data_IF_829227062940
#
_entry.id   IF_829227062940
#
_cell.length_a   1.000
_cell.length_b   1.000
_cell.length_c   1.000
_cell.angle_alpha   90.00
_cell.angle_beta   90.00
_cell.angle_gamma   90.00
#
_symmetry.space_group_name_H-M   'P 1'
#
loop_
_entity.id
_entity.type
_entity.pdbx_description
1 polymer ?
#
# COMPACT_ATOMS: atom_id res chain seq x y z
N UNK A 1 -2.63 38.63 48.20
CA UNK A 1 -2.95 38.43 46.49
C UNK A 1 -2.70 38.92 45.66
N UNK A 2 -1.76 38.95 44.71
CA UNK A 2 -1.49 39.57 43.76
C UNK A 2 -1.15 38.64 42.65
N UNK A 3 -2.08 38.97 41.89
CA UNK A 3 -2.11 37.93 40.05
C UNK A 3 -1.43 39.03 38.96
N UNK A 4 -0.30 38.58 38.58
CA UNK A 4 0.09 39.03 37.40
C UNK A 4 -0.81 38.51 36.12
N UNK A 5 -1.02 39.02 35.06
CA UNK A 5 -1.32 38.74 33.96
C UNK A 5 -0.81 40.09 33.00
N UNK A 6 0.28 40.23 32.27
CA UNK A 6 0.34 41.01 31.15
C UNK A 6 0.57 40.37 30.20
N UNK A 7 -0.05 41.36 29.24
CA UNK A 7 -0.25 41.06 27.37
C UNK A 7 0.98 41.54 26.51
N UNK A 8 1.40 40.34 25.96
CA UNK A 8 2.21 40.83 25.07
C UNK A 8 1.77 40.34 23.50
N UNK A 9 2.08 40.84 22.77
CA UNK A 9 1.79 41.27 20.95
C UNK A 9 2.23 40.83 20.74
N UNK A 10 2.08 39.96 19.27
CA UNK A 10 2.79 39.84 17.55
C UNK A 10 3.07 40.98 17.32
N UNK A 11 4.56 40.85 16.95
CA UNK A 11 4.89 41.78 15.69
C UNK A 11 5.72 41.21 14.87
N UNK A 12 5.61 41.19 13.81
CA UNK A 12 5.67 40.70 12.64
C UNK A 12 7.32 41.33 12.24
N UNK A 13 8.20 40.10 11.49
CA UNK A 13 9.87 40.78 11.33
C UNK A 13 10.07 40.75 9.62
N UNK A 14 10.12 41.78 8.80
CA UNK A 14 10.31 41.38 7.63
C UNK A 14 11.72 42.52 7.77
N UNK A 15 12.94 41.91 6.51
CA UNK A 15 14.03 42.40 6.37
C UNK A 15 15.01 42.19 5.60
N UNK A 16 14.73 43.09 4.40
CA UNK A 16 15.69 42.75 3.58
C UNK A 16 17.41 43.44 3.53
N UNK A 17 18.04 43.24 3.05
CA UNK A 17 19.70 44.08 3.38
C UNK A 17 20.60 43.01 1.52
N UNK A 18 20.86 44.10 0.77
CA UNK A 18 21.42 44.21 -0.37
C UNK A 18 22.71 44.57 0.02
N UNK A 19 24.21 43.80 -0.53
CA UNK A 19 25.34 44.52 -1.59
C UNK A 19 25.88 45.36 -1.19
N UNK A 20 27.52 45.25 -1.25
CA UNK A 20 28.84 46.22 -1.25
C UNK A 20 29.78 45.37 -1.41
N UNK A 21 31.04 44.48 -2.23
CA UNK A 21 31.81 44.52 -3.17
C UNK A 21 32.87 45.38 -2.88
N UNK A 22 33.95 44.96 -3.39
CA UNK A 22 35.38 45.56 -3.86
C UNK A 22 36.54 44.98 -2.75
N UNK A 23 38.12 44.98 -3.52
CA UNK A 23 38.75 45.26 -4.87
C UNK A 23 39.87 44.04 -4.96
N UNK A 24 40.07 43.49 -6.11
CA UNK A 24 41.60 43.74 -6.60
C UNK A 24 42.07 43.60 -7.93
N UNK A 25 42.32 45.25 -8.56
CA UNK A 25 43.10 45.75 -9.39
C UNK A 25 44.66 45.46 -9.68
N UNK A 26 45.14 45.74 -10.68
CA UNK A 26 45.19 45.45 -12.04
C UNK A 26 46.71 46.19 -12.80
N UNK A 27 46.69 46.51 -13.42
CA UNK A 27 48.07 46.94 -14.88
C UNK A 27 47.86 45.98 -15.88
N UNK A 28 47.82 46.46 -17.37
CA UNK A 28 47.76 47.88 -18.03
C UNK A 28 49.12 47.94 -18.83
N UNK A 29 49.18 47.90 -19.89
CA UNK A 29 50.13 48.93 -21.16
C UNK A 29 49.74 48.75 -22.42
N UNK A 30 49.71 49.92 -23.07
CA UNK A 30 49.12 50.47 -24.72
C UNK A 30 50.24 50.53 -25.27
N UNK A 31 50.16 50.10 -26.58
CA UNK A 31 50.04 51.55 -27.74
C UNK A 31 50.01 50.95 -28.96
N UNK A 32 48.90 51.91 -29.78
CA UNK A 32 49.15 52.70 -31.34
C UNK A 32 48.91 51.58 -32.39
N UNK A 33 48.02 51.04 -33.23
CA UNK A 33 47.84 51.76 -34.56
C UNK A 33 48.57 51.52 -35.73
N UNK A 34 48.45 51.61 -36.68
CA UNK A 34 48.50 51.77 -38.52
C UNK A 34 47.72 50.86 -38.88
N UNK A 35 46.53 51.36 -39.61
CA UNK A 35 45.96 50.17 -40.41
C UNK A 35 46.05 49.60 -42.07
N UNK A 36 45.37 49.60 -42.71
CA UNK A 36 45.16 49.16 -44.22
C UNK A 36 44.32 48.23 -44.63
N UNK A 37 43.28 48.49 -45.55
CA UNK A 37 42.74 47.83 -46.81
C UNK A 37 42.23 46.96 -46.79
N UNK A 38 40.75 46.53 -47.05
CA UNK A 38 40.04 45.35 -47.26
C UNK A 38 40.62 45.11 -48.76
N UNK A 39 41.03 43.42 -48.83
CA UNK A 39 41.00 42.91 -50.14
C UNK A 39 39.58 42.74 -50.91
N UNK A 40 39.29 43.37 -52.18
CA UNK A 40 38.27 42.81 -53.14
C UNK A 40 39.37 41.24 -53.68
N UNK A 41 38.77 40.41 -53.81
CA UNK A 41 38.76 39.41 -54.65
C UNK A 41 38.92 39.65 -56.29
N UNK A 42 39.42 39.21 -57.16
CA UNK A 42 39.34 39.27 -58.46
C UNK A 42 38.10 38.59 -59.29
N UNK A 43 38.38 39.02 -60.40
CA UNK A 43 36.75 37.81 -61.37
C UNK A 43 37.46 36.70 -62.14
N UNK A 44 36.88 35.54 -61.90
CA UNK A 44 37.71 34.21 -62.83
C UNK A 44 36.42 34.79 -64.74
N UNK A 45 36.73 34.31 -65.10
CA UNK A 45 35.78 33.92 -66.61
C UNK A 45 34.82 33.25 -67.12
N UNK A 46 34.26 33.04 -68.20
CA UNK A 46 32.89 32.43 -68.68
C UNK A 46 33.02 30.75 -68.00
N UNK A 47 31.91 30.29 -67.92
CA UNK A 47 31.97 28.45 -67.81
C UNK A 47 31.78 28.08 -69.14
N UNK A 48 32.69 26.75 -69.02
CA UNK A 48 33.19 25.79 -69.86
C UNK A 48 31.45 24.92 -69.58
N UNK A 49 31.05 24.84 -70.78
CA UNK A 49 29.54 24.09 -70.30
C UNK A 49 30.39 22.23 -70.37
N UNK A 50 30.05 21.70 -69.42
CA UNK A 50 29.96 19.93 -68.99
C UNK A 50 28.48 19.51 -68.82
N UNK A 51 28.21 19.05 -69.53
CA UNK A 51 26.59 18.08 -69.87
C UNK A 51 25.80 17.61 -68.49
N UNK A 52 25.08 18.32 -67.71
CA UNK A 52 24.20 18.10 -66.28
C UNK A 52 23.63 16.91 -66.61
N UNK A 53 24.14 15.55 -65.61
CA UNK A 53 23.05 14.58 -65.42
C UNK A 53 21.95 14.97 -64.65
N UNK A 54 21.09 14.40 -65.48
CA UNK A 54 19.81 14.92 -64.11
C UNK A 54 19.64 14.46 -62.92
N UNK A 55 19.08 14.84 -62.45
CA UNK A 55 19.14 14.76 -60.30
C UNK A 55 18.02 13.61 -60.69
N UNK A 56 18.57 12.04 -59.77
CA UNK A 56 17.64 11.47 -59.51
C UNK A 56 16.82 11.57 -58.39
N UNK A 57 15.52 11.63 -58.87
CA UNK A 57 14.22 11.52 -57.95
C UNK A 57 14.56 10.80 -56.80
N UNK A 58 14.77 11.04 -55.89
CA UNK A 58 14.88 10.26 -54.50
C UNK A 58 13.72 10.05 -54.69
N UNK A 59 12.82 8.83 -54.31
CA UNK A 59 11.24 8.63 -53.90
C UNK A 59 10.95 8.77 -52.41
N UNK A 60 10.03 9.54 -52.43
CA UNK A 60 9.44 10.09 -50.99
C UNK A 60 9.14 9.24 -49.95
N UNK A 61 10.19 8.55 -49.12
CA UNK A 61 9.20 7.83 -48.28
C UNK A 61 7.87 8.16 -47.76
N UNK A 62 6.80 7.45 -48.22
CA UNK A 62 5.46 7.34 -47.83
C UNK A 62 5.47 7.46 -46.00
N UNK A 63 4.25 8.31 -45.52
CA UNK A 63 4.75 8.38 -43.90
C UNK A 63 4.09 7.79 -43.32
N UNK A 64 5.03 6.87 -42.24
CA UNK A 64 4.98 5.99 -41.80
C UNK A 64 3.38 5.80 -40.47
N UNK A 65 2.39 4.87 -41.16
CA UNK A 65 0.98 4.75 -40.53
C UNK A 65 1.23 5.37 -39.03
N UNK A 66 0.98 6.21 -38.57
CA UNK A 66 0.64 6.37 -37.24
C UNK A 66 0.10 5.60 -35.95
N UNK A 67 0.85 5.04 -34.85
CA UNK A 67 0.31 4.54 -34.33
C UNK A 67 -1.59 4.34 -34.27
N UNK A 68 -1.29 3.22 -34.88
CA UNK A 68 -2.95 2.42 -34.51
C UNK A 68 -3.44 3.26 -33.33
N UNK A 69 -5.01 3.93 -33.40
CA UNK A 69 -5.61 4.10 -32.69
C UNK A 69 -6.88 3.77 -32.26
N UNK A 70 -7.85 3.74 -31.31
CA UNK A 70 -9.03 3.34 -30.94
C UNK A 70 -10.13 4.19 -30.05
N UNK A 71 -11.66 3.88 -30.53
CA UNK A 71 -12.21 4.93 -29.68
C UNK A 71 -12.57 4.28 -28.23
N UNK A 72 -12.41 4.97 -27.31
CA UNK A 72 -13.11 4.48 -25.99
C UNK A 72 -14.36 6.16 -25.13
N UNK A 73 -15.09 5.04 -24.98
CA UNK A 73 -16.51 6.08 -24.39
C UNK A 73 -15.99 6.34 -22.62
N UNK A 74 -16.15 7.88 -22.44
CA UNK A 74 -16.26 7.90 -21.06
C UNK A 74 -17.42 8.64 -20.93
N UNK A 75 -18.09 8.95 -19.22
CA UNK A 75 -18.78 9.79 -18.93
C UNK A 75 -18.88 11.16 -18.16
N UNK A 76 -19.27 12.15 -18.79
CA UNK A 76 -19.33 13.18 -18.04
C UNK A 76 -20.26 13.72 -17.72
N UNK A 77 -20.45 14.85 -16.51
CA UNK A 77 -21.87 16.22 -16.69
C UNK A 77 -21.98 16.75 -17.72
N UNK A 78 -22.80 17.33 -17.77
CA UNK A 78 -23.24 18.15 -18.96
C UNK A 78 -24.04 19.32 -18.24
N UNK A 79 -23.92 20.94 -18.62
CA UNK A 79 -25.03 21.92 -18.10
C UNK A 79 -24.79 22.32 -16.56
N UNK A 80 -25.73 22.71 -15.89
CA UNK A 80 -25.99 22.84 -14.68
C UNK A 80 -26.85 21.96 -13.93
N UNK A 81 -27.19 20.32 -14.60
CA UNK A 81 -27.71 19.40 -14.24
C UNK A 81 -28.09 19.22 -12.96
N UNK A 82 -29.58 19.29 -12.30
CA UNK A 82 -29.70 19.32 -11.07
C UNK A 82 -29.69 18.23 -10.56
N UNK A 83 -29.81 16.61 -11.17
CA UNK A 83 -29.77 15.31 -10.89
C UNK A 83 -28.03 15.20 -10.80
N UNK A 84 -27.43 15.09 -10.21
CA UNK A 84 -26.14 14.44 -10.05
C UNK A 84 -25.50 12.73 -10.36
N UNK A 85 -27.05 12.26 -10.80
CA UNK A 85 -26.57 10.80 -11.24
C UNK A 85 -26.61 10.94 -13.01
N UNK A 86 -27.15 11.86 -13.89
CA UNK A 86 -27.18 12.26 -14.87
C UNK A 86 -25.61 12.26 -15.67
N UNK A 87 -25.36 11.64 -16.70
CA UNK A 87 -23.76 11.38 -17.25
C UNK A 87 -24.19 11.37 -18.50
N UNK A 88 -23.30 11.82 -19.68
CA UNK A 88 -23.49 11.61 -21.29
C UNK A 88 -22.46 11.07 -21.57
N UNK A 89 -22.17 10.22 -22.78
CA UNK A 89 -20.87 9.54 -23.27
C UNK A 89 -20.35 10.77 -23.86
N UNK A 90 -18.67 10.92 -24.23
CA UNK A 90 -18.03 11.60 -24.58
C UNK A 90 -17.20 10.55 -25.31
N UNK A 91 -16.49 10.97 -26.62
CA UNK A 91 -15.56 9.59 -27.42
C UNK A 91 -14.41 10.28 -27.13
N UNK A 92 -13.43 9.56 -26.85
CA UNK A 92 -12.07 9.93 -27.27
C UNK A 92 -11.33 8.76 -27.92
N UNK A 93 -10.31 9.47 -28.67
CA UNK A 93 -9.04 8.62 -29.18
C UNK A 93 -7.90 8.08 -28.65
N UNK A 94 -8.05 6.78 -27.93
CA UNK A 94 -6.55 6.76 -27.82
C UNK A 94 -5.60 6.03 -28.71
N UNK A 95 -4.33 5.51 -28.28
CA UNK A 95 -3.69 4.38 -28.42
C UNK A 95 -4.48 2.95 -28.55
N UNK A 96 -3.92 2.55 -29.27
CA UNK A 96 -4.61 1.04 -29.45
C UNK A 96 -4.26 0.17 -28.21
N UNK A 97 -5.11 -0.53 -27.11
CA UNK A 97 -4.93 -1.60 -26.00
C UNK A 97 -6.05 -2.56 -25.97
N UNK A 98 -5.13 -3.83 -25.53
CA UNK A 98 -6.24 -4.62 -25.08
C UNK A 98 -7.05 -4.32 -23.65
N UNK A 99 -6.44 -3.74 -23.19
CA UNK A 99 -7.10 -2.87 -21.96
C UNK A 99 -7.90 -1.69 -21.90
N UNK A 100 -8.99 -2.27 -22.50
CA UNK A 100 -9.82 -1.05 -23.01
C UNK A 100 -10.39 -0.27 -22.00
N UNK A 101 -10.61 -1.11 -20.51
CA UNK A 101 -11.54 0.21 -19.41
C UNK A 101 -10.56 0.26 -18.73
N UNK A 102 -9.09 -0.24 -19.24
CA UNK A 102 -8.21 1.20 -18.48
C UNK A 102 -7.62 2.06 -18.87
N UNK A 103 -7.62 2.44 -20.33
CA UNK A 103 -7.62 3.20 -21.20
C UNK A 103 -9.18 4.27 -20.90
N UNK A 104 -10.31 3.69 -20.84
CA UNK A 104 -11.37 4.88 -20.55
C UNK A 104 -11.25 5.78 -19.03
N UNK A 105 -11.01 4.77 -18.03
CA UNK A 105 -10.94 5.23 -16.96
C UNK A 105 -9.37 6.29 -16.66
N UNK A 106 -8.54 5.81 -17.49
CA UNK A 106 -7.24 6.79 -17.34
C UNK A 106 -7.75 8.41 -18.20
N UNK A 107 -8.69 8.40 -19.67
CA UNK A 107 -9.33 9.43 -19.93
C UNK A 107 -10.18 10.21 -18.98
N UNK A 108 -10.99 9.28 -18.17
CA UNK A 108 -12.02 10.02 -17.51
C UNK A 108 -11.38 10.74 -16.48
N UNK A 109 -9.99 10.36 -15.68
CA UNK A 109 -9.32 10.76 -14.49
C UNK A 109 -8.36 11.94 -15.35
N UNK A 110 -8.44 12.14 -16.16
CA UNK A 110 -7.69 13.41 -17.08
C UNK A 110 -8.49 14.43 -17.34
N UNK A 111 -10.53 14.35 -16.97
CA UNK A 111 -11.00 15.45 -17.29
C UNK A 111 -11.81 15.81 -18.49
N UNK A 112 -12.33 16.40 -18.46
CA UNK A 112 -12.96 17.54 -19.29
C UNK A 112 -11.71 18.19 -20.15
N UNK A 113 -11.59 17.82 -21.01
CA UNK A 113 -10.82 19.02 -22.23
C UNK A 113 -10.57 20.49 -22.06
N UNK A 114 -10.29 21.61 -22.32
CA UNK A 114 -11.05 22.93 -22.78
C UNK A 114 -12.03 23.00 -23.49
N UNK A 115 -12.13 22.36 -24.79
CA UNK A 115 -13.15 22.12 -25.65
C UNK A 115 -14.06 21.44 -25.10
N UNK A 116 -14.09 20.36 -24.46
CA UNK A 116 -15.42 20.14 -23.73
C UNK A 116 -16.17 20.99 -23.11
N UNK A 117 -15.34 21.21 -22.14
CA UNK A 117 -15.86 22.31 -21.11
C UNK A 117 -16.62 23.72 -21.72
N UNK A 118 -16.09 24.37 -22.99
CA UNK A 118 -17.03 25.16 -23.87
C UNK A 118 -17.86 24.69 -24.15
N UNK A 119 -18.20 23.40 -23.92
CA UNK A 119 -19.49 22.64 -24.99
C UNK A 119 -20.27 22.80 -23.38
N UNK A 120 -19.92 22.63 -22.31
CA UNK A 120 -20.90 22.25 -20.70
C UNK A 120 -20.20 20.96 -20.45
N UNK A 121 -19.59 20.55 -20.85
CA UNK A 121 -18.87 18.79 -19.87
C UNK A 121 -18.38 19.65 -18.41
N UNK A 122 -18.18 18.91 -17.80
CA UNK A 122 -17.91 19.34 -16.35
C UNK A 122 -17.39 17.86 -15.62
N UNK A 123 -16.48 17.64 -14.74
CA UNK A 123 -16.47 16.56 -13.66
C UNK A 123 -15.52 16.69 -12.73
N UNK A 124 -15.39 16.28 -11.50
CA UNK A 124 -14.95 16.60 -10.21
C UNK A 124 -13.21 16.12 -10.56
N UNK A 125 -13.42 15.50 -11.77
CA UNK A 125 -11.77 14.86 -12.79
C UNK A 125 -11.40 16.16 -13.24
N UNK A 126 -9.75 16.24 -13.34
CA UNK A 126 -8.93 17.12 -13.81
C UNK A 126 -7.83 16.67 -13.94
N UNK A 127 -7.06 17.60 -15.17
CA UNK A 127 -5.28 17.18 -15.40
C UNK A 127 -4.93 17.10 -14.30
N UNK A 128 -5.08 17.51 -12.52
CA UNK A 128 -4.51 17.10 -11.61
C UNK A 128 -4.78 15.47 -11.14
N UNK A 129 -5.35 15.30 -11.69
CA UNK A 129 -6.45 13.93 -11.03
C UNK A 129 -5.47 12.68 -12.25
N UNK A 130 -5.16 13.10 -13.60
CA UNK A 130 -4.35 12.14 -14.53
C UNK A 130 -3.36 11.50 -13.64
N UNK A 131 -3.20 10.33 -13.89
CA UNK A 131 -2.36 9.27 -13.78
C UNK A 131 -2.71 8.69 -12.33
N UNK A 132 -4.09 8.84 -11.42
CA UNK A 132 -3.97 8.77 -10.19
C UNK A 132 -4.42 7.18 -10.36
N UNK A 133 -4.80 6.37 -11.20
CA UNK A 133 -5.52 5.35 -11.61
C UNK A 133 -4.36 4.29 -11.67
N UNK A 134 -4.53 3.40 -10.64
CA UNK A 134 -3.24 2.09 -10.31
C UNK A 134 -3.30 1.17 -10.81
N UNK A 135 -4.82 0.90 -10.43
CA UNK A 135 -4.95 -0.74 -11.89
C UNK A 135 -6.37 -1.07 -11.94
N UNK A 136 -7.33 -1.32 -12.92
CA UNK A 136 -8.30 -2.23 -13.29
C UNK A 136 -8.42 -3.48 -13.57
N UNK A 137 -9.46 -4.29 -12.70
CA UNK A 137 -9.57 -5.87 -12.81
C UNK A 137 -10.55 -6.07 -13.14
N UNK A 138 -11.18 -6.51 -14.40
CA UNK A 138 -12.51 -7.07 -14.11
C UNK A 138 -12.21 -8.74 -13.76
N UNK A 139 -12.99 -9.29 -13.16
CA UNK A 139 -13.67 -10.68 -12.63
C UNK A 139 -14.72 -11.11 -12.41
N UNK A 140 -15.34 -12.31 -12.43
CA UNK A 140 -16.91 -12.89 -12.03
C UNK A 140 -17.69 -11.75 -12.30
N UNK A 141 -17.51 -10.58 -13.48
CA UNK A 141 -18.10 -9.93 -13.79
C UNK A 141 -18.11 -8.12 -12.66
N UNK A 142 -17.07 -8.65 -11.55
CA UNK A 142 -16.96 -7.10 -10.75
C UNK A 142 -16.27 -6.57 -11.58
N UNK A 143 -15.58 -4.68 -11.70
CA UNK A 143 -14.77 -4.13 -12.57
C UNK A 143 -14.17 -3.66 -10.79
N UNK A 144 -13.00 -4.21 -10.58
CA UNK A 144 -12.34 -3.37 -9.28
C UNK A 144 -10.89 -2.47 -9.97
N UNK A 145 -11.56 -1.01 -9.73
CA UNK A 145 -10.62 -0.06 -9.68
C UNK A 145 -9.81 0.42 -8.44
N UNK A 146 -8.35 0.55 -8.75
CA UNK A 146 -7.52 0.79 -7.91
C UNK A 146 -7.06 1.86 -7.82
N UNK A 147 -6.91 3.32 -7.16
CA UNK A 147 -6.59 4.63 -7.45
C UNK A 147 -5.62 4.80 -6.43
N UNK A 148 -4.67 5.85 -6.50
CA UNK A 148 -3.66 6.94 -5.74
C UNK A 148 -4.91 7.46 -4.71
N UNK A 149 -4.92 8.22 -3.83
CA UNK A 149 -5.42 8.98 -2.73
C UNK A 149 -5.44 10.45 -3.46
N UNK A 150 -6.93 10.62 -3.94
CA UNK A 150 -7.04 11.83 -4.56
C UNK A 150 -7.55 12.61 -3.94
N UNK A 151 -8.18 12.27 -2.51
CA UNK A 151 -9.26 12.88 -1.65
C UNK A 151 -8.82 14.64 -1.28
N UNK A 152 -7.67 14.52 -1.20
CA UNK A 152 -6.86 15.90 -1.37
C UNK A 152 -6.97 17.14 -2.63
N UNK A 153 -7.54 16.30 -3.97
CA UNK A 153 -7.23 16.96 -4.77
C UNK A 153 -8.67 17.41 -5.16
N UNK A 154 -9.79 16.16 -5.06
CA UNK A 154 -11.26 16.47 -5.27
C UNK A 154 -11.85 16.60 -3.83
N UNK A 155 -11.62 17.76 -2.63
CA UNK A 155 -12.08 17.10 -1.57
C UNK A 155 -13.76 17.38 -1.96
N UNK A 156 -14.06 18.29 -2.95
CA UNK A 156 -15.87 18.60 -2.80
C UNK A 156 -16.64 17.23 -3.20
N UNK A 157 -15.76 16.23 -3.86
CA UNK A 157 -16.46 14.63 -4.38
C UNK A 157 -17.61 14.02 -2.96
N UNK A 158 -16.76 14.22 -2.05
CA UNK A 158 -17.06 13.38 -0.68
C UNK A 158 -18.48 13.94 0.10
N UNK A 159 -18.61 14.75 -0.63
CA UNK A 159 -20.48 15.97 -0.58
C UNK A 159 -21.78 15.33 -1.02
N UNK A 160 -22.74 14.79 -0.52
CA UNK A 160 -23.97 14.13 -0.90
C UNK A 160 -23.89 13.84 -2.29
N UNK A 161 -24.50 15.53 -3.15
CA UNK A 161 -24.12 15.54 -4.50
C UNK A 161 -23.01 14.93 -5.26
N UNK A 162 -21.77 15.45 -4.57
CA UNK A 162 -20.54 15.52 -5.28
C UNK A 162 -20.47 13.62 -5.22
N UNK A 163 -20.60 13.02 -4.14
CA UNK A 163 -20.33 11.32 -4.08
C UNK A 163 -21.21 10.76 -5.56
N UNK A 164 -22.74 11.48 -5.48
CA UNK A 164 -23.81 10.76 -6.71
C UNK A 164 -22.73 11.11 -8.00
N UNK A 165 -22.31 12.11 -8.22
CA UNK A 165 -21.71 12.37 -9.73
C UNK A 165 -20.30 12.02 -9.88
N UNK A 166 -19.53 11.42 -8.56
CA UNK A 166 -18.51 10.88 -8.62
C UNK A 166 -19.11 9.54 -9.44
N UNK A 167 -19.69 8.73 -8.07
CA UNK A 167 -19.74 7.82 -8.83
C UNK A 167 -20.72 7.02 -10.38
N UNK A 168 -21.81 8.31 -10.68
CA UNK A 168 -22.13 8.34 -11.89
C UNK A 168 -20.87 7.93 -13.05
N UNK A 169 -20.06 8.96 -12.69
CA UNK A 169 -19.19 8.99 -14.06
C UNK A 169 -18.06 7.84 -14.22
N UNK A 170 -17.79 7.14 -12.81
CA UNK A 170 -17.07 5.86 -12.35
C UNK A 170 -17.89 4.69 -13.34
N UNK A 171 -19.29 4.23 -12.46
CA UNK A 171 -19.62 3.37 -12.82
C UNK A 171 -20.54 3.17 -14.25
N UNK A 172 -20.78 4.58 -14.81
CA UNK A 172 -21.13 4.07 -16.38
C UNK A 172 -19.82 4.32 -17.12
N UNK A 173 -18.91 4.16 -17.27
CA UNK A 173 -17.53 4.31 -17.61
C UNK A 173 -17.17 3.11 -17.23
N UNK A 174 -17.20 1.85 -16.27
CA UNK A 174 -17.31 0.95 -16.36
C UNK A 174 -18.09 -0.04 -16.82
N UNK A 175 -19.51 0.07 -16.30
CA UNK A 175 -20.76 -0.78 -17.00
C UNK A 175 -21.13 -0.50 -18.20
N UNK A 176 -20.68 0.15 -19.41
CA UNK A 176 -20.67 0.53 -20.37
C UNK A 176 -19.88 -1.10 -21.03
N UNK A 177 -19.23 -1.88 -20.86
CA UNK A 177 -18.41 -3.38 -21.04
C UNK A 177 -19.66 -4.11 -20.14
N UNK A 178 -20.42 -5.09 -21.06
CA UNK A 178 -21.77 -5.94 -20.76
C UNK A 178 -20.56 -7.13 -20.04
N UNK A 179 -19.87 -7.32 -20.25
CA UNK A 179 -19.02 -8.29 -18.69
C UNK A 179 -18.94 -7.54 -17.37
N UNK A 180 -19.41 -6.43 -16.86
CA UNK A 180 -18.91 -5.85 -15.63
C UNK A 180 -20.63 -5.29 -15.32
N UNK A 181 -21.00 -6.13 -14.28
CA UNK A 181 -21.92 -6.06 -13.55
C UNK A 181 -21.90 -5.48 -12.65
N UNK A 182 -21.21 -5.31 -11.35
CA UNK A 182 -20.91 -4.33 -10.76
C UNK A 182 -19.28 -3.60 -10.39
N UNK A 183 -19.64 -2.62 -9.83
CA UNK A 183 -17.95 -1.93 -10.05
C UNK A 183 -17.51 -1.88 -8.30
N UNK A 184 -16.37 -1.87 -7.98
CA UNK A 184 -15.42 -1.90 -6.69
C UNK A 184 -14.32 -0.65 -6.38
N UNK A 185 -14.52 0.16 -5.85
CA UNK A 185 -13.69 1.37 -5.79
C UNK A 185 -12.55 1.23 -4.51
N UNK A 186 -11.60 1.23 -4.79
CA UNK A 186 -10.49 1.51 -3.67
C UNK A 186 -9.36 2.88 -3.77
N UNK A 187 -9.07 3.05 -2.53
CA UNK A 187 -8.03 3.88 -2.49
C UNK A 187 -6.93 3.26 -1.90
N UNK A 188 -5.63 3.14 -2.65
CA UNK A 188 -4.24 2.24 -2.91
C UNK A 188 -5.01 1.16 -2.43
N UNK A 189 -5.72 0.08 -2.77
CA UNK A 189 -6.11 -0.95 -2.76
C UNK A 189 -7.67 -0.86 -1.52
N UNK A 190 -7.14 -0.11 -0.39
CA UNK A 190 -8.42 0.07 0.63
C UNK A 190 -9.39 0.14 0.02
N UNK A 191 -10.99 -0.40 0.38
CA UNK A 191 -11.98 -0.34 -0.19
C UNK A 191 -12.65 0.31 0.79
N UNK A 192 -12.67 0.34 1.66
CA UNK A 192 -13.84 1.01 2.94
C UNK A 192 -13.09 2.43 2.89
N UNK A 193 -11.67 2.70 3.03
CA UNK A 193 -11.36 4.08 2.73
C UNK A 193 -11.84 4.80 1.72
N UNK A 194 -12.08 4.29 0.49
CA UNK A 194 -12.43 5.02 -0.57
C UNK A 194 -14.51 5.37 -0.39
N UNK A 195 -14.94 4.24 0.53
CA UNK A 195 -16.32 4.32 0.34
C UNK A 195 -16.61 5.60 1.75
N UNK A 196 -16.12 5.29 2.38
CA UNK A 196 -16.26 6.11 4.07
C UNK A 196 -15.79 7.76 3.71
N UNK A 197 -14.88 7.25 2.34
CA UNK A 197 -14.68 9.07 2.11
C UNK A 197 -16.17 9.73 1.76
N UNK A 198 -16.60 8.48 0.87
CA UNK A 198 -18.59 9.39 0.23
C UNK A 198 -19.21 8.87 1.51
N UNK A 199 -18.97 8.48 2.78
CA UNK A 199 -19.87 8.26 3.82
C UNK A 199 -20.74 7.38 3.05
N UNK A 200 -20.35 6.36 2.64
CA UNK A 200 -20.84 5.04 2.51
C UNK A 200 -20.72 4.08 3.11
N UNK A 201 -21.33 2.95 2.84
CA UNK A 201 -20.81 1.17 2.74
C UNK A 201 -20.12 1.14 1.73
N UNK A 202 -19.15 -0.03 1.89
CA UNK A 202 -18.23 -0.62 1.20
C UNK A 202 -19.45 -1.89 0.61
N UNK A 203 -19.51 -2.07 -0.85
CA UNK A 203 -20.58 -3.34 -1.51
C UNK A 203 -20.42 -4.22 -0.68
N UNK A 204 -21.42 -4.92 -0.43
CA UNK A 204 -21.56 -6.66 -0.29
C UNK A 204 -20.26 -7.00 -0.68
N UNK A 205 -19.71 -8.52 -0.28
CA UNK A 205 -18.48 -9.03 -0.38
C UNK A 205 -17.24 -8.28 -0.89
N UNK A 206 -17.22 -7.30 -0.44
CA UNK A 206 -15.67 -6.62 -0.94
C UNK A 206 -14.74 -6.46 0.36
N UNK A 207 -15.39 -6.25 1.50
CA UNK A 207 -14.41 -6.67 2.21
C UNK A 207 -14.06 -7.50 3.26
N UNK A 208 -12.92 -8.12 3.67
CA UNK A 208 -12.59 -9.04 4.59
C UNK A 208 -13.71 -9.57 5.77
N UNK A 209 -14.64 -10.91 5.70
CA UNK A 209 -15.58 -11.07 6.82
C UNK A 209 -14.72 -11.90 8.17
N UNK A 210 -15.41 -12.00 9.19
CA UNK A 210 -15.03 -12.57 10.23
C UNK A 210 -14.79 -14.30 9.55
N UNK A 211 -15.78 -14.87 8.85
CA UNK A 211 -15.39 -16.20 8.55
C UNK A 211 -14.12 -16.02 7.84
N UNK A 212 -13.68 -15.33 7.18
CA UNK A 212 -12.30 -15.21 6.71
C UNK A 212 -10.94 -14.81 7.64
N UNK A 213 -11.02 -14.00 8.45
CA UNK A 213 -10.63 -14.00 9.62
C UNK A 213 -10.38 -15.21 10.91
N UNK A 214 -11.50 -16.27 10.92
CA UNK A 214 -11.41 -17.70 11.23
C UNK A 214 -10.45 -18.45 10.74
N UNK A 215 -10.90 -18.13 9.18
CA UNK A 215 -9.90 -19.52 8.59
C UNK A 215 -8.74 -18.79 8.15
N UNK A 216 -8.04 -17.52 8.76
CA UNK A 216 -6.59 -17.30 8.28
C UNK A 216 -6.04 -17.30 9.89
N UNK A 217 -7.18 -17.14 10.72
CA UNK A 217 -6.73 -17.90 12.28
C UNK A 217 -6.00 -18.94 12.24
N UNK A 218 -7.31 -19.99 11.60
CA UNK A 218 -7.03 -21.45 12.09
C UNK A 218 -5.55 -22.00 11.12
N UNK A 219 -5.41 -20.94 9.99
CA UNK A 219 -4.84 -21.68 9.31
C UNK A 219 -3.33 -21.60 10.32
N UNK A 220 -3.00 -20.30 10.59
CA UNK A 220 -1.94 -19.44 11.49
C UNK A 220 -2.06 -20.84 12.43
N UNK A 221 -2.90 -21.08 13.54
CA UNK A 221 -3.02 -22.04 14.39
C UNK A 221 -1.97 -23.30 14.29
N UNK A 222 -2.65 -23.63 13.44
CA UNK A 222 -1.87 -25.37 12.33
C UNK A 222 -0.41 -25.01 12.23
N UNK A 223 -0.18 -24.24 11.15
CA UNK A 223 1.05 -24.24 10.40
C UNK A 223 2.17 -23.74 10.93
N UNK A 224 1.80 -22.27 12.14
CA UNK A 224 3.05 -21.79 12.13
C UNK A 224 2.93 -21.95 13.87
N UNK A 225 2.04 -22.35 14.64
CA UNK A 225 1.82 -22.31 15.96
C UNK A 225 2.12 -24.14 16.30
N UNK A 226 1.56 -24.54 15.60
CA UNK A 226 1.92 -25.85 15.37
C UNK A 226 0.47 -27.05 16.34
N UNK A 227 -0.78 -26.02 16.33
CA UNK A 227 -1.84 -26.42 17.20
C UNK A 227 -2.31 -27.80 16.46
N UNK A 228 -3.04 -28.74 17.07
CA UNK A 228 -3.39 -29.54 16.76
C UNK A 228 -4.62 -29.35 16.59
N UNK A 229 -5.37 -29.49 15.58
CA UNK A 229 -7.21 -29.50 15.40
C UNK A 229 -7.84 -28.64 16.17
N UNK A 230 -7.44 -26.63 16.57
CA UNK A 230 -8.19 -26.23 17.40
C UNK A 230 -9.38 -25.59 16.68
N UNK A 231 -10.09 -25.91 18.22
CA UNK A 231 -11.72 -25.65 17.92
C UNK A 231 -12.02 -24.43 18.41
N UNK A 232 -12.66 -23.94 17.08
CA UNK A 232 -13.02 -22.43 16.57
C UNK A 232 -14.46 -22.41 17.75
N UNK A 233 -14.33 -20.93 18.36
CA UNK A 233 -15.23 -20.47 19.85
C UNK A 233 -15.44 -19.19 19.70
N UNK A 234 -15.05 -18.22 18.75
CA UNK A 234 -15.95 -16.79 18.61
C UNK A 234 -14.96 -15.97 17.79
N UNK A 235 -15.46 -15.61 16.65
CA UNK A 235 -14.85 -14.22 16.17
C UNK A 235 -15.32 -13.05 16.19
N UNK A 236 -14.90 -11.90 16.92
CA UNK A 236 -15.32 -10.54 16.81
C UNK A 236 -14.23 -9.43 15.87
N UNK A 237 -15.03 -8.33 15.50
CA UNK A 237 -14.29 -6.91 15.63
C UNK A 237 -14.20 -6.57 16.92
N UNK A 238 -12.62 -6.05 16.79
CA UNK A 238 -12.49 -5.12 18.02
C UNK A 238 -12.27 -3.82 17.61
N UNK A 239 -11.96 -3.80 16.69
CA UNK A 239 -11.78 -2.01 15.66
C UNK A 239 -12.90 -2.66 14.23
N UNK A 240 -12.92 -1.83 13.63
CA UNK A 240 -12.50 -1.39 11.82
C UNK A 240 -11.59 -2.43 11.58
N UNK A 241 -10.71 -1.80 11.79
CA UNK A 241 -9.00 -2.16 11.80
C UNK A 241 -9.10 -3.81 12.17
N UNK A 242 -9.80 -4.24 13.15
CA UNK A 242 -8.36 -5.42 14.06
C UNK A 242 -10.09 -6.41 14.12
N UNK A 243 -9.65 -7.65 13.80
CA UNK A 243 -10.67 -8.45 14.17
C UNK A 243 -9.64 -9.56 15.36
N UNK A 244 -10.73 -10.57 16.01
CA UNK A 244 -9.95 -11.42 16.92
C UNK A 244 -10.96 -12.41 16.65
N UNK A 245 -10.30 -13.68 16.76
CA UNK A 245 -10.83 -15.29 17.17
C UNK A 245 -10.20 -16.07 18.01
N UNK A 246 -11.12 -16.50 19.10
CA UNK A 246 -10.64 -17.18 19.36
C UNK A 246 -10.94 -18.90 19.72
N UNK A 247 -9.82 -19.48 19.73
CA UNK A 247 -9.50 -21.06 19.72
C UNK A 247 -9.37 -21.62 21.25
N UNK A 248 -9.95 -22.67 21.37
CA UNK A 248 -9.29 -24.01 22.36
C UNK A 248 -8.61 -25.22 21.93
N UNK A 249 -8.16 -25.55 22.64
CA UNK A 249 -7.50 -26.99 22.00
C UNK A 249 -8.57 -28.29 22.36
N UNK A 250 -8.83 -28.93 21.36
CA UNK A 250 -9.52 -30.34 21.44
C UNK A 250 -8.08 -31.21 22.02
N UNK A 251 -8.73 -32.26 23.16
CA UNK A 251 -8.33 -33.43 23.44
C UNK A 251 -8.49 -34.39 22.07
N UNK A 252 -7.06 -35.03 22.43
CA UNK A 252 -7.20 -36.40 21.30
C UNK A 252 -8.14 -37.15 21.58
N UNK A 253 -8.96 -37.33 20.39
CA UNK A 253 -10.18 -38.33 20.11
C UNK A 253 -11.27 -37.69 20.33
N UNK A 254 -11.51 -36.16 21.31
CA UNK A 254 -12.34 -35.92 21.76
C UNK A 254 -13.04 -34.85 20.27
N UNK A 255 -14.61 -34.81 20.18
CA UNK A 255 -15.04 -33.77 19.20
C UNK A 255 -15.10 -32.54 19.52
N UNK A 256 -15.21 -32.68 20.97
CA UNK A 256 -15.77 -31.13 21.58
C UNK A 256 -14.45 -30.25 22.22
N UNK A 257 -14.91 -29.21 22.14
CA UNK A 257 -13.56 -28.40 23.15
C UNK A 257 -13.92 -28.83 24.68
N UNK A 258 -12.73 -29.09 25.30
CA UNK A 258 -13.00 -29.62 26.80
C UNK A 258 -13.35 -27.71 26.99
N UNK A 259 -14.56 -28.20 27.85
CA UNK A 259 -15.17 -26.83 28.88
C UNK A 259 -14.02 -26.63 29.68
N UNK A 260 -13.39 -25.13 29.85
CA UNK A 260 -12.89 -24.85 30.92
C UNK A 260 -11.42 -24.89 30.09
N UNK A 261 -11.22 -25.57 29.06
CA UNK A 261 -9.86 -25.34 28.57
C UNK A 261 -9.05 -23.26 28.51
N UNK A 262 -7.68 -23.67 28.30
CA UNK A 262 -7.47 -22.29 27.77
C UNK A 262 -7.87 -21.61 26.49
N UNK A 263 -7.87 -20.24 26.47
CA UNK A 263 -8.24 -19.74 24.77
C UNK A 263 -6.92 -19.50 24.81
N UNK A 264 -6.55 -19.59 23.52
CA UNK A 264 -5.88 -18.54 22.61
C UNK A 264 -6.64 -17.71 21.94
N UNK A 265 -5.97 -16.38 21.65
CA UNK A 265 -7.16 -15.26 20.89
C UNK A 265 -6.25 -14.96 19.93
N UNK A 266 -6.45 -15.22 18.44
CA UNK A 266 -5.32 -14.28 17.87
C UNK A 266 -6.22 -12.91 16.72
N UNK A 267 -5.38 -12.25 17.23
CA UNK A 267 -5.58 -10.81 16.79
C UNK A 267 -4.98 -10.13 15.32
N UNK A 268 -5.50 -10.27 14.24
CA UNK A 268 -5.83 -9.80 13.13
C UNK A 268 -5.86 -8.28 12.43
N UNK A 269 -5.15 -8.23 11.61
CA UNK A 269 -5.14 -6.97 11.45
C UNK A 269 -6.02 -6.95 9.73
N UNK A 270 -7.15 -6.32 9.65
CA UNK A 270 -7.82 -6.43 8.74
C UNK A 270 -7.49 -5.76 7.51
N UNK A 271 -6.47 -6.31 6.03
CA UNK A 271 -5.96 -5.50 4.76
C UNK A 271 -7.17 -5.77 4.42
N UNK A 272 -6.96 -5.35 2.38
CA UNK A 272 -7.52 -4.97 1.75
C UNK A 272 -8.37 -6.23 1.29
N UNK A 273 -8.23 -6.90 0.90
CA UNK A 273 -8.45 -8.60 0.87
C UNK A 273 -8.36 -9.63 1.57
N UNK A 274 -7.41 -9.84 2.44
CA UNK A 274 -7.30 -10.67 3.71
C UNK A 274 -7.11 -10.09 5.05
N UNK A 275 -6.44 -11.38 5.83
CA UNK A 275 -6.16 -10.63 7.03
C UNK A 275 -4.72 -11.04 8.07
N UNK A 276 -4.41 -10.36 8.42
CA UNK A 276 -2.43 -10.13 8.58
C UNK A 276 -2.82 -10.92 9.86
N UNK A 277 -2.24 -11.65 10.18
CA UNK A 277 -1.91 -12.13 11.99
C UNK A 277 -0.83 -11.25 12.70
N UNK A 278 -1.33 -10.29 13.26
CA UNK A 278 -0.73 -9.50 14.68
C UNK A 278 0.19 -10.20 15.55
N UNK A 279 -0.17 -11.21 16.08
CA UNK A 279 -0.51 -11.57 17.63
C UNK A 279 -0.88 -12.99 17.80
N UNK A 280 -0.68 -13.71 18.54
CA UNK A 280 -1.80 -14.45 19.11
C UNK A 280 -1.40 -14.75 21.09
N UNK A 281 -2.62 -14.28 21.91
CA UNK A 281 -2.29 -13.87 23.09
C UNK A 281 -3.34 -14.99 23.80
N UNK A 282 -2.81 -15.57 24.84
CA UNK A 282 -3.40 -16.32 25.85
C UNK A 282 -3.36 -15.75 27.34
N UNK A 283 -4.38 -15.77 28.32
CA UNK A 283 -4.65 -15.37 29.56
C UNK A 283 -3.26 -16.04 30.74
N UNK A 284 -2.61 -16.62 30.07
CA UNK A 284 -1.68 -16.87 31.20
C UNK A 284 0.04 -17.61 30.48
N UNK A 285 0.16 -17.02 29.62
CA UNK A 285 1.47 -16.95 28.66
C UNK A 285 1.33 -15.20 27.50
N UNK A 286 2.48 -14.45 29.16
CA UNK A 286 2.55 -12.88 28.56
C UNK A 286 3.85 -13.07 28.13
N UNK A 287 4.26 -12.54 26.78
CA UNK A 287 5.34 -12.12 26.08
C UNK A 287 5.71 -10.94 25.92
N UNK A 288 6.70 -10.07 26.93
CA UNK A 288 6.96 -8.38 26.91
C UNK A 288 7.95 -8.31 26.47
N UNK A 289 9.33 -9.18 25.95
CA UNK A 289 10.39 -9.18 24.90
C UNK A 289 10.36 -10.42 24.36
N UNK A 290 10.67 -10.29 23.08
CA UNK A 290 10.30 -9.01 22.16
C UNK A 290 8.76 -8.86 22.47
N UNK A 291 9.16 -7.35 21.80
CA UNK A 291 7.02 -6.71 22.24
C UNK A 291 6.68 -6.88 20.82
N UNK A 292 5.26 -6.78 21.26
CA UNK A 292 4.45 -7.15 20.24
C UNK A 292 4.84 -5.55 19.35
N UNK A 293 4.73 -5.73 17.95
CA UNK A 293 4.74 -4.56 17.17
C UNK A 293 2.86 -4.47 16.43
N UNK A 294 2.50 -3.15 16.23
CA UNK A 294 1.53 -2.81 16.00
C UNK A 294 1.54 -2.59 14.34
N UNK A 295 2.80 -1.85 14.16
CA UNK A 295 2.98 -1.35 12.92
C UNK A 295 4.33 -2.79 12.25
N UNK A 296 4.57 -2.78 11.15
CA UNK A 296 5.96 -2.88 10.24
C UNK A 296 7.00 -3.00 10.62
N UNK A 297 6.85 -1.13 10.94
CA UNK A 297 7.80 -0.35 11.81
C UNK A 297 8.40 -0.45 13.18
N UNK A 298 7.62 -1.03 13.52
CA UNK A 298 8.07 -1.18 14.99
C UNK A 298 8.55 -2.40 15.81
N UNK A 299 8.59 -3.50 14.51
CA UNK A 299 8.83 -4.60 14.54
C UNK A 299 10.46 -4.85 15.49
N UNK A 300 10.13 -5.32 16.63
CA UNK A 300 11.79 -6.19 17.17
C UNK A 300 12.72 -6.70 15.55
N UNK A 301 13.68 -6.25 15.43
CA UNK A 301 14.45 -7.74 14.61
C UNK A 301 15.69 -8.24 15.84
N UNK A 302 15.40 -9.11 15.70
CA UNK A 302 16.26 -10.35 16.50
C UNK A 302 17.46 -11.28 16.28
N UNK A 303 18.14 -10.62 17.46
CA UNK A 303 19.57 -12.14 16.89
C UNK A 303 19.60 -13.08 17.97
N UNK A 304 20.71 -13.82 17.61
CA UNK A 304 20.80 -15.02 18.34
C UNK A 304 21.93 -15.14 19.31
N UNK A 305 21.97 -15.40 20.66
CA UNK A 305 20.53 -15.94 20.83
C UNK A 305 19.11 -14.69 21.49
N UNK A 306 18.14 -14.74 21.02
CA UNK A 306 17.37 -13.81 21.49
C UNK A 306 16.96 -13.70 23.06
N UNK A 307 17.18 -12.67 23.76
CA UNK A 307 16.26 -12.66 25.08
C UNK A 307 14.83 -12.76 25.08
N UNK A 308 13.98 -13.56 25.82
CA UNK A 308 12.47 -13.86 25.93
C UNK A 308 12.28 -13.89 27.20
N UNK A 309 11.39 -12.99 27.41
CA UNK A 309 10.97 -12.43 29.14
C UNK A 309 9.69 -12.47 28.71
N UNK A 310 9.12 -12.49 30.29
CA UNK A 310 6.97 -12.35 30.58
C UNK A 310 6.75 -12.16 31.73
N UNK A 311 5.45 -13.01 31.73
CA UNK A 311 5.22 -13.81 33.32
C UNK A 311 4.09 -15.16 32.24
N UNK A 312 4.36 -16.15 33.11
CA UNK A 312 3.34 -16.86 33.10
C UNK A 312 2.85 -18.38 33.84
N UNK A 313 1.85 -18.90 33.99
CA UNK A 313 1.25 -19.75 34.52
C UNK A 313 1.33 -20.49 33.77
N UNK A 314 1.52 -21.83 33.60
CA UNK A 314 2.03 -22.68 32.63
C UNK A 314 2.09 -24.11 33.56
N UNK A 315 1.65 -25.51 33.06
CA UNK A 315 2.08 -26.37 33.46
C UNK A 315 3.52 -26.88 34.61
N UNK A 316 3.34 -27.03 35.78
CA UNK A 316 5.12 -27.36 36.21
C UNK A 316 5.81 -26.11 36.29
N UNK A 317 5.05 -25.12 35.67
CA UNK A 317 5.82 -23.85 35.55
C UNK A 317 6.55 -23.62 33.60
N UNK A 318 6.50 -24.42 33.03
CA UNK A 318 7.32 -24.83 31.52
C UNK A 318 6.39 -24.45 30.47
N UNK A 319 7.33 -23.03 29.86
CA UNK A 319 7.08 -22.53 29.07
C UNK A 319 7.94 -23.14 28.11
N UNK A 320 7.58 -23.78 26.56
CA UNK A 320 8.16 -24.05 25.93
C UNK A 320 7.94 -22.53 24.41
N UNK A 321 9.60 -22.45 24.04
CA UNK A 321 9.50 -21.14 23.13
C UNK A 321 10.25 -21.58 22.16
N UNK A 322 9.80 -21.38 20.77
CA UNK A 322 10.10 -21.49 19.11
C UNK A 322 10.03 -20.17 18.68
N UNK A 323 12.30 -19.72 18.18
CA UNK A 323 11.55 -19.03 17.12
C UNK A 323 11.58 -19.80 15.82
N UNK A 324 10.63 -19.06 15.40
CA UNK A 324 10.31 -19.66 13.23
C UNK A 324 10.67 -18.26 12.59
N UNK A 325 10.98 -18.73 11.19
CA UNK A 325 11.01 -17.72 9.85
C UNK A 325 10.03 -18.30 9.25
N UNK A 326 8.93 -16.72 9.09
CA UNK A 326 8.13 -17.16 7.97
C UNK A 326 8.63 -17.50 6.30
N UNK A 327 8.02 -18.59 6.01
CA UNK A 327 8.29 -18.79 4.12
C UNK A 327 6.90 -18.87 3.65
N UNK A 328 7.04 -18.79 2.51
CA UNK A 328 5.95 -18.99 1.36
C UNK A 328 4.69 -19.33 1.55
N UNK A 329 4.44 -20.20 2.24
CA UNK A 329 3.28 -21.24 3.03
C UNK A 329 3.86 -22.09 3.69
N UNK A 330 4.47 -21.50 4.96
CA UNK A 330 4.30 -22.31 6.07
C UNK A 330 5.59 -21.38 6.85
N UNK A 331 6.28 -22.26 7.97
CA UNK A 331 7.82 -21.51 8.82
C UNK A 331 8.79 -22.79 8.79
N UNK A 332 9.74 -22.25 8.80
CA UNK A 332 11.49 -23.06 9.28
C UNK A 332 11.67 -22.45 10.71
N UNK A 333 11.55 -23.46 11.52
CA UNK A 333 12.10 -23.97 12.50
C UNK A 333 13.43 -23.39 12.74
N UNK A 334 14.31 -21.97 13.48
CA UNK A 334 15.30 -21.74 13.44
C UNK A 334 16.09 -22.11 14.84
N UNK A 335 15.62 -22.46 15.96
CA UNK A 335 15.94 -22.68 17.09
C UNK A 335 14.58 -23.20 18.40
N UNK A 336 14.63 -23.44 19.24
CA UNK A 336 13.73 -24.25 20.25
C UNK A 336 14.67 -23.87 21.78
N UNK A 337 13.88 -23.43 22.74
CA UNK A 337 14.29 -23.15 24.16
C UNK A 337 13.23 -23.46 24.97
N UNK A 338 13.55 -23.11 26.64
CA UNK A 338 12.21 -23.18 27.76
C UNK A 338 13.02 -22.12 28.42
N UNK A 339 11.45 -21.79 29.09
CA UNK A 339 11.85 -20.57 29.92
C UNK A 339 10.84 -21.07 30.98
N UNK A 340 11.46 -20.69 32.46
CA UNK A 340 10.52 -20.87 33.60
C UNK A 340 9.56 -19.90 34.26
N UNK A 341 8.05 -20.05 34.09
CA UNK A 341 7.47 -19.27 34.48
C UNK A 341 6.88 -19.64 36.23
N UNK A 342 5.06 -19.30 36.48
CA UNK A 342 4.70 -19.91 37.53
C UNK A 342 4.21 -21.44 37.29
N UNK A 343 4.19 -22.33 38.43
CA UNK A 343 2.84 -23.66 37.87
C UNK A 343 1.95 -23.52 38.75
N UNK A 344 1.31 -23.13 39.26
CA UNK A 344 0.46 -22.70 40.60
C UNK A 344 -0.16 -20.97 40.25
N UNK A 345 0.62 -20.10 40.38
CA UNK A 345 0.24 -18.46 40.12
C UNK A 345 1.50 -18.20 38.66
N UNK A 346 0.80 -17.06 38.22
CA UNK A 346 1.50 -16.40 37.32
C UNK A 346 2.67 -15.97 37.88
N UNK A 347 4.06 -15.70 37.13
CA UNK A 347 5.25 -16.12 37.96
C UNK A 347 6.14 -14.74 36.26
N UNK A 348 6.83 -14.26 36.35
CA UNK A 348 8.20 -13.59 35.96
C UNK A 348 8.59 -14.75 35.13
N UNK A 349 9.57 -14.67 33.95
CA UNK A 349 10.34 -15.69 33.47
C UNK A 349 11.28 -14.97 32.73
N UNK A 350 12.53 -15.23 32.65
CA UNK A 350 13.34 -14.77 31.60
C UNK A 350 14.57 -15.46 31.15
N UNK A 351 15.02 -15.97 29.85
CA UNK A 351 15.74 -16.88 29.27
C UNK A 351 16.25 -16.20 27.82
N UNK A 352 16.88 -17.08 27.26
CA UNK A 352 17.37 -16.85 26.03
C UNK A 352 17.43 -18.01 25.06
N UNK A 353 17.29 -17.89 23.89
CA UNK A 353 16.76 -18.96 23.13
C UNK A 353 17.85 -19.26 22.10
N UNK A 354 18.79 -19.57 21.49
CA UNK A 354 19.53 -19.88 20.28
C UNK A 354 19.18 -20.08 19.04
N UNK A 355 19.54 -19.94 18.20
CA UNK A 355 19.05 -19.96 16.57
C UNK A 355 19.44 -20.21 15.91
N UNK A 356 19.40 -20.96 14.81
CA UNK A 356 20.33 -20.84 13.32
C UNK A 356 19.93 -19.66 12.69
N UNK A 357 20.79 -19.18 12.01
CA UNK A 357 21.36 -17.83 11.42
C UNK A 357 20.21 -17.73 10.37
N UNK A 358 18.96 -16.51 10.19
CA UNK A 358 18.18 -16.59 9.19
C UNK A 358 18.49 -15.86 8.03
N UNK A 359 17.57 -16.11 6.86
CA UNK A 359 17.41 -15.07 6.00
C UNK A 359 16.49 -13.75 6.35
N UNK A 360 16.87 -12.45 5.72
CA UNK A 360 15.95 -11.59 5.70
C UNK A 360 14.60 -11.75 5.64
N UNK A 361 14.06 -11.25 6.57
CA UNK A 361 12.47 -11.00 6.57
C UNK A 361 11.82 -11.28 8.04
N UNK A 362 10.37 -11.96 7.92
CA UNK A 362 9.46 -11.57 9.05
C UNK A 362 9.93 -13.26 9.84
N UNK A 363 9.31 -13.17 11.14
CA UNK A 363 8.96 -14.25 11.57
C UNK A 363 8.11 -14.21 13.37
N UNK A 364 8.31 -15.57 13.75
CA UNK A 364 7.41 -15.49 15.47
C UNK A 364 8.73 -16.00 16.45
N UNK A 365 8.50 -15.22 17.27
CA UNK A 365 8.78 -16.14 18.70
C UNK A 365 7.39 -16.67 19.30
N UNK A 366 7.33 -17.56 20.11
CA UNK A 366 6.42 -18.44 20.11
C UNK A 366 6.59 -19.49 21.55
N UNK A 367 5.78 -18.28 22.42
CA UNK A 367 5.91 -19.05 23.85
C UNK A 367 4.67 -19.98 24.07
N UNK A 368 4.56 -21.19 24.59
CA UNK A 368 3.57 -22.08 24.14
C UNK A 368 3.44 -23.08 25.62
N UNK A 369 2.74 -23.65 25.91
CA UNK A 369 2.61 -25.01 26.91
C UNK A 369 2.45 -26.12 25.87
N UNK A 370 2.93 -27.50 26.23
CA UNK A 370 2.76 -28.59 25.76
C UNK A 370 1.65 -29.29 26.69
N UNK A 371 0.49 -29.84 26.57
CA UNK A 371 0.03 -31.02 27.06
C UNK A 371 0.69 -32.23 27.85
N UNK A 372 0.97 -32.63 28.82
CA UNK A 372 1.36 -33.56 29.29
C UNK A 372 1.20 -35.06 28.75
N UNK A 373 -0.29 -35.15 28.23
CA UNK A 373 -0.87 -36.31 27.92
C UNK A 373 -0.34 -36.73 26.35
N UNK A 374 -0.29 -35.70 25.89
CA UNK A 374 -0.15 -36.04 23.99
C UNK A 374 1.01 -35.37 23.36
N UNK A 375 1.55 -33.84 24.20
CA UNK A 375 2.65 -33.33 23.42
C UNK A 375 2.02 -32.14 22.53
N UNK A 376 0.55 -32.29 22.30
CA UNK A 376 0.27 -31.59 21.69
C UNK A 376 0.13 -29.88 22.54
N UNK A 377 0.08 -28.84 21.81
CA UNK A 377 0.47 -27.22 22.30
C UNK A 377 -1.39 -27.05 22.91
N UNK A 378 -1.12 -26.60 24.25
CA UNK A 378 -2.34 -26.51 24.86
C UNK A 378 -3.06 -24.75 24.27
N UNK A 379 -1.97 -24.13 24.69
CA UNK A 379 -2.02 -22.41 24.14
C UNK A 379 -0.80 -21.94 23.50
N UNK A 380 -0.39 -20.23 23.29
CA UNK A 380 0.27 -20.10 22.65
C UNK A 380 0.01 -18.75 22.96
N UNK A 381 1.40 -17.91 23.00
CA UNK A 381 0.82 -16.23 23.13
C UNK A 381 2.66 -16.31 21.25
N UNK A 382 2.40 -15.46 20.94
CA UNK A 382 3.22 -15.12 19.47
C UNK A 382 3.41 -14.33 19.03
N UNK A 383 4.62 -13.68 19.60
CA UNK A 383 5.24 -12.55 18.88
C UNK A 383 5.81 -12.21 17.40
N UNK A 384 5.25 -11.43 16.71
CA UNK A 384 6.22 -11.44 15.48
C UNK A 384 7.47 -10.40 15.70
N UNK A 385 8.59 -10.83 14.87
CA UNK A 385 9.69 -10.38 14.63
C UNK A 385 10.54 -10.49 13.48
N UNK A 386 11.48 -9.45 13.03
CA UNK A 386 12.02 -9.30 11.81
C UNK A 386 13.64 -9.90 11.91
N UNK A 387 14.36 -10.31 11.19
CA UNK A 387 15.53 -10.58 10.48
C UNK A 387 16.13 -9.89 9.99
N UNK A 388 17.30 -9.34 10.08
CA UNK A 388 18.22 -8.93 9.23
C UNK A 388 18.77 -9.43 7.65
N UNK A 389 18.76 -11.00 8.09
CA UNK A 389 19.80 -12.12 7.38
C UNK A 389 20.70 -11.86 7.27
N UNK A 390 21.53 -12.63 6.87
CA UNK A 390 23.12 -12.93 6.76
C UNK A 390 23.62 -12.51 5.50
N UNK A 391 23.65 -11.35 5.36
CA UNK A 391 24.53 -11.19 3.46
C UNK A 391 25.76 -11.73 3.89
N UNK A 392 25.77 -13.04 3.13
CA UNK A 392 27.29 -13.59 2.62
C UNK A 392 27.82 -12.17 1.42
N UNK A 393 29.28 -11.34 1.72
CA UNK A 393 29.82 -10.60 1.05
C UNK A 393 29.74 -11.65 -0.52
N UNK A 394 29.86 -11.04 -1.44
CA UNK A 394 29.89 -11.18 -3.14
C UNK A 394 31.08 -11.51 -2.92
N UNK A 395 32.54 -12.47 -3.29
CA UNK A 395 33.76 -12.01 -3.27
C UNK A 395 34.20 -11.51 -4.29
#
# INVERSE_FOLDING_TARGET
MNRVSTRRRFVAVAGVFVAIALVVSGIWFVVRDRGGGAPTAPPAGPPTVEPAVPPTVMPSVPPSPGPATMTVTIFFHRGQDADPAVVVPVRRTVPRTARIATAALRELLSGPTAAERQRGHWSHFSAATAGMLRSVRVSGGVARADFRDFRRIIPNASASAGSAALLAELDHTLRQFSTVRATVYSFNGDVRLFYEWLQMEPPAGTTPTLAQAQRVARDFLVRVVGMTDPGYRAARWRSDAVATVDFRPRAAGDRSPRPGGPVTTVVLGKGRTSFTVLETVTGTIRVDTPRSAVSPTDLAVVTSPVVVAGAALAFEGTVSVRVVQATGTGVRQLGAGQVTGGGDVMRPFTGTVSFAPPGAGLGWVIAFERSAADGAVTKATSVRVGFAGTDRPRP
#
